data_IF_330685782867
#
_entry.id   IF_330685782867
#
_cell.length_a   1.000
_cell.length_b   1.000
_cell.length_c   1.000
_cell.angle_alpha   90.00
_cell.angle_beta   90.00
_cell.angle_gamma   90.00
#
_symmetry.space_group_name_H-M   'P 1'
#
loop_
_entity.id
_entity.type
_entity.pdbx_description
1 polymer ?
#
# COMPACT_ATOMS: atom_id res chain seq x y z
N UNK A 1 7.63 -4.03 19.42
CA UNK A 1 8.99 -3.41 18.00
C UNK A 1 10.00 -5.21 18.59
N UNK A 2 10.58 -5.60 17.06
CA UNK A 2 11.47 -6.35 17.62
C UNK A 2 13.00 -5.85 16.92
N UNK A 3 13.16 -5.95 17.90
CA UNK A 3 15.19 -4.95 17.47
C UNK A 3 16.36 -6.17 16.91
N UNK A 4 15.64 -7.34 17.25
CA UNK A 4 16.71 -8.45 16.74
C UNK A 4 16.61 -8.74 15.44
N UNK A 5 14.91 -8.27 14.61
CA UNK A 5 15.06 -8.79 13.59
C UNK A 5 15.70 -8.24 12.42
N UNK A 6 16.18 -9.66 11.50
CA UNK A 6 16.43 -9.11 10.37
C UNK A 6 15.24 -8.97 9.19
N UNK A 7 15.00 -7.87 8.58
CA UNK A 7 14.40 -7.22 7.97
C UNK A 7 14.91 -6.96 6.11
N UNK A 8 14.36 -8.10 5.76
CA UNK A 8 14.50 -7.91 3.86
C UNK A 8 13.31 -7.01 3.45
N UNK A 9 13.74 -6.14 2.49
CA UNK A 9 12.57 -5.59 1.75
C UNK A 9 13.14 -5.51 -0.14
N UNK A 10 12.19 -6.15 -0.58
CA UNK A 10 12.45 -6.83 -2.02
C UNK A 10 11.35 -5.42 -2.87
N UNK A 11 12.43 -4.52 -4.27
CA UNK A 11 11.77 -4.01 -4.33
C UNK A 11 12.15 -3.99 -5.64
N UNK A 12 11.17 -3.56 -6.65
CA UNK A 12 11.80 -3.10 -8.16
C UNK A 12 12.31 -1.72 -8.22
N UNK A 13 11.16 -1.14 -7.86
CA UNK A 13 11.54 0.64 -7.70
C UNK A 13 10.83 1.70 -6.57
N UNK A 14 12.00 1.82 -6.06
CA UNK A 14 11.75 2.94 -4.78
C UNK A 14 11.28 4.06 -5.16
N UNK A 15 10.07 4.92 -5.04
CA UNK A 15 9.86 6.03 -5.39
C UNK A 15 9.81 7.21 -4.07
N UNK A 16 10.34 8.04 -3.82
CA UNK A 16 10.50 8.15 -2.01
C UNK A 16 10.36 10.16 -2.29
N UNK A 17 9.02 10.41 -2.74
CA UNK A 17 8.03 11.26 -3.54
C UNK A 17 7.49 11.85 -2.48
N UNK A 18 7.28 11.69 -0.87
CA UNK A 18 6.68 12.68 0.02
C UNK A 18 7.82 13.26 1.02
N UNK A 19 7.43 14.11 1.42
CA UNK A 19 8.25 14.92 2.56
C UNK A 19 9.02 13.80 3.34
N UNK A 20 10.43 14.23 4.23
CA UNK A 20 10.50 12.52 5.07
C UNK A 20 10.58 11.82 4.65
N UNK A 21 10.35 11.31 3.20
CA UNK A 21 10.62 9.95 3.01
C UNK A 21 11.78 9.36 2.78
N UNK A 22 12.85 10.41 2.42
CA UNK A 22 14.29 10.40 1.52
C UNK A 22 15.11 9.98 3.11
N UNK A 23 14.51 10.76 3.99
CA UNK A 23 15.11 10.69 5.61
C UNK A 23 14.99 9.26 6.19
N UNK A 24 13.87 8.80 5.65
CA UNK A 24 12.89 7.61 6.54
C UNK A 24 13.87 6.47 5.93
N UNK A 25 13.67 6.53 4.25
CA UNK A 25 14.94 5.90 4.30
C UNK A 25 16.30 5.20 4.37
N UNK A 26 16.89 6.13 4.40
CA UNK A 26 18.20 6.46 5.21
C UNK A 26 18.26 5.98 6.47
N UNK A 27 17.22 6.40 6.93
CA UNK A 27 17.01 5.43 8.29
C UNK A 27 16.68 4.47 8.96
N UNK A 28 15.87 4.05 7.70
CA UNK A 28 15.67 2.46 7.82
C UNK A 28 17.18 1.61 7.78
N UNK A 29 17.74 1.89 6.64
CA UNK A 29 18.45 1.47 6.38
C UNK A 29 20.19 1.61 7.23
N UNK A 30 20.44 2.52 7.87
CA UNK A 30 21.30 3.05 8.88
C UNK A 30 21.13 2.84 10.29
N UNK A 31 19.52 3.15 10.85
CA UNK A 31 19.64 3.09 11.76
C UNK A 31 18.95 1.44 12.56
N UNK A 32 18.07 0.96 11.24
CA UNK A 32 17.33 -0.11 11.66
C UNK A 32 17.97 -1.47 10.87
N UNK A 33 18.71 -0.96 10.16
CA UNK A 33 19.57 -1.83 9.51
C UNK A 33 18.54 -2.88 8.96
N UNK A 34 17.51 -2.32 7.69
CA UNK A 34 16.62 -2.84 6.94
C UNK A 34 17.98 -2.93 5.90
N UNK A 35 17.42 -4.43 5.23
CA UNK A 35 18.12 -4.82 3.77
C UNK A 35 17.18 -4.36 2.50
N UNK A 36 17.63 -3.53 1.91
CA UNK A 36 16.94 -3.24 0.64
C UNK A 36 17.42 -4.10 -0.53
N UNK A 37 17.11 -4.93 -1.19
CA UNK A 37 17.68 -5.42 -2.50
C UNK A 37 16.14 -5.12 -3.55
N UNK A 38 17.38 -4.78 -4.27
CA UNK A 38 16.56 -4.39 -5.93
C UNK A 38 16.23 -5.88 -6.72
N UNK A 39 14.90 -6.50 -6.71
CA UNK A 39 14.76 -7.61 -7.31
C UNK A 39 13.09 -7.92 -7.20
N UNK A 40 13.26 -9.31 -7.59
CA UNK A 40 11.60 -9.76 -7.60
C UNK A 40 12.05 -10.89 -7.13
N UNK A 41 10.64 -11.47 -5.88
CA UNK A 41 10.87 -12.74 -5.60
C UNK A 41 9.93 -13.32 -6.89
N UNK A 42 10.85 -14.48 -6.96
CA UNK A 42 10.29 -15.37 -8.06
C UNK A 42 9.18 -16.55 -7.95
N UNK A 43 9.64 -17.02 -6.32
CA UNK A 43 8.76 -18.27 -6.13
C UNK A 43 8.95 -18.05 -4.63
N UNK A 44 7.93 -18.41 -3.75
CA UNK A 44 7.47 -18.63 -2.60
C UNK A 44 6.96 -20.29 -1.68
N UNK A 45 7.89 -21.00 -0.73
CA UNK A 45 7.04 -21.96 -0.84
C UNK A 45 7.56 -22.36 0.71
N UNK A 46 6.75 -23.22 1.10
CA UNK A 46 6.66 -23.40 2.47
C UNK A 46 7.34 -24.33 2.99
N UNK A 47 8.35 -24.59 4.22
CA UNK A 47 9.19 -25.58 4.50
C UNK A 47 8.58 -26.45 5.84
N UNK A 48 9.08 -27.53 5.93
CA UNK A 48 8.73 -28.66 6.69
C UNK A 48 9.21 -27.65 8.36
N UNK A 49 9.30 -27.12 8.40
CA UNK A 49 9.64 -26.23 9.34
C UNK A 49 9.41 -24.97 10.16
N UNK A 50 8.33 -25.04 8.85
CA UNK A 50 7.14 -23.69 9.07
C UNK A 50 7.86 -22.43 8.45
N UNK A 51 8.61 -22.31 8.36
CA UNK A 51 9.67 -21.19 7.69
C UNK A 51 9.00 -21.37 6.43
N UNK A 52 9.40 -20.19 5.57
CA UNK A 52 9.09 -19.75 3.66
C UNK A 52 10.41 -19.60 3.56
N UNK A 53 10.55 -20.58 2.64
CA UNK A 53 12.06 -20.37 1.61
C UNK A 53 11.32 -19.54 0.45
N UNK A 54 12.03 -18.42 -0.01
CA UNK A 54 12.27 -17.61 -0.95
C UNK A 54 13.49 -17.30 -1.91
N UNK A 55 12.96 -17.24 -3.21
CA UNK A 55 14.16 -17.39 -4.26
C UNK A 55 13.95 -16.36 -5.20
N UNK A 56 14.62 -15.46 -5.07
CA UNK A 56 15.05 -13.94 -5.95
C UNK A 56 15.91 -13.64 -6.71
N UNK A 57 16.07 -12.87 -7.41
CA UNK A 57 17.82 -12.27 -7.60
C UNK A 57 17.52 -10.78 -7.37
N UNK A 58 18.71 -10.67 -6.84
CA UNK A 58 19.12 -9.48 -6.75
C UNK A 58 19.66 -8.93 -8.22
N UNK A 59 19.07 -7.82 -8.87
CA UNK A 59 18.97 -7.47 -10.38
C UNK A 59 20.10 -5.92 -9.95
N UNK A 60 20.64 -5.57 -8.99
CA UNK A 60 22.51 -4.79 -9.21
C UNK A 60 23.57 -5.75 -9.03
N UNK A 61 23.69 -6.88 -8.48
CA UNK A 61 24.59 -7.97 -8.39
C UNK A 61 24.67 -9.09 -9.61
N UNK A 62 23.15 -8.87 -10.66
CA UNK A 62 22.94 -10.41 -11.24
C UNK A 62 22.80 -11.67 -10.21
N UNK A 63 22.89 -11.62 -9.31
CA UNK A 63 22.59 -13.10 -8.54
C UNK A 63 21.92 -13.42 -8.08
N UNK A 64 21.28 -14.83 -8.60
CA UNK A 64 20.09 -15.71 -7.75
C UNK A 64 20.67 -15.03 -6.24
N UNK A 65 19.67 -15.68 -5.33
CA UNK A 65 19.52 -15.54 -4.57
C UNK A 65 18.57 -16.25 -3.90
N UNK A 66 19.05 -17.14 -2.64
CA UNK A 66 17.75 -18.58 -2.06
C UNK A 66 18.15 -17.89 -0.54
N UNK A 67 16.96 -17.61 0.45
CA UNK A 67 16.98 -18.00 1.80
C UNK A 67 15.61 -18.05 2.38
N UNK A 68 15.70 -18.43 3.56
CA UNK A 68 14.08 -19.01 4.25
C UNK A 68 14.32 -17.51 5.23
N UNK A 69 13.02 -17.29 5.73
CA UNK A 69 12.44 -16.49 6.54
C UNK A 69 11.35 -17.01 6.99
N UNK A 70 11.24 -16.43 8.51
CA UNK A 70 10.33 -17.13 9.12
C UNK A 70 8.81 -16.21 9.13
N UNK A 71 8.76 -15.21 7.90
CA UNK A 71 7.63 -14.50 7.32
C UNK A 71 7.74 -13.75 6.40
N UNK A 72 6.93 -14.60 5.33
CA UNK A 72 6.66 -13.04 3.85
C UNK A 72 5.58 -12.41 4.44
N UNK A 73 5.82 -11.10 4.01
CA UNK A 73 4.77 -9.42 4.12
C UNK A 73 4.10 -9.43 3.02
N UNK A 74 3.73 -9.84 2.09
CA UNK A 74 2.93 -9.12 0.80
C UNK A 74 2.56 -8.13 0.74
N UNK A 75 3.22 -6.94 0.48
CA UNK A 75 2.65 -5.74 -0.06
C UNK A 75 1.87 -5.42 -1.42
N UNK A 76 0.76 -5.71 -1.64
CA UNK A 76 0.41 -5.96 -2.89
C UNK A 76 -0.73 -4.79 -3.77
N UNK A 77 -0.99 -4.00 -2.75
CA UNK A 77 -1.40 -2.59 -3.22
C UNK A 77 -3.13 -3.06 -2.43
N UNK A 78 -3.77 -1.98 -2.68
CA UNK A 78 -5.24 -1.99 -2.61
C UNK A 78 -5.97 -1.93 -3.52
N UNK A 79 -7.48 -2.57 -3.25
CA UNK A 79 -8.39 -2.72 -4.47
C UNK A 79 -9.95 -2.72 -3.83
N UNK A 80 -10.60 -1.92 -4.31
CA UNK A 80 -12.00 -1.82 -3.96
C UNK A 80 -12.50 -2.79 -3.44
N UNK A 81 -13.37 -2.63 -2.61
CA UNK A 81 -14.31 -3.76 -1.73
C UNK A 81 -15.11 -4.65 -2.52
N UNK A 82 -15.81 -5.78 -3.02
CA UNK A 82 -16.57 -6.17 -3.17
C UNK A 82 -17.98 -5.98 -3.33
N UNK A 83 -18.23 -5.74 -1.98
CA UNK A 83 -19.19 -5.46 -1.51
C UNK A 83 -19.96 -3.66 -1.93
N UNK A 84 -18.99 -3.06 -2.43
CA UNK A 84 -18.66 -1.52 -3.29
C UNK A 84 -20.32 -1.50 -3.84
N UNK A 85 -20.26 -2.45 -4.53
CA UNK A 85 -21.74 -2.03 -5.86
C UNK A 85 -22.78 -3.04 -5.01
N UNK A 86 -23.02 -3.48 -4.48
CA UNK A 86 -24.48 -3.52 -3.91
C UNK A 86 -24.42 -1.94 -3.19
N UNK A 87 -23.59 -1.52 -2.17
CA UNK A 87 -23.93 -0.75 -1.01
C UNK A 87 -23.96 0.67 -2.34
N UNK A 88 -22.99 0.89 -3.48
CA UNK A 88 -23.35 2.15 -4.24
C UNK A 88 -24.95 2.03 -5.23
N UNK A 89 -24.96 0.99 -5.21
CA UNK A 89 -26.90 0.33 -5.77
C UNK A 89 -27.63 1.23 -5.08
N UNK A 90 -27.44 0.57 -3.81
CA UNK A 90 -28.67 0.90 -2.40
C UNK A 90 -28.99 2.39 -2.43
N UNK A 91 -27.35 3.09 -2.58
CA UNK A 91 -27.14 4.57 -1.89
C UNK A 91 -27.73 5.70 -3.23
N UNK A 92 -27.39 5.16 -4.58
CA UNK A 92 -27.68 6.10 -5.58
C UNK A 92 -26.01 6.39 -5.92
N UNK A 93 -24.79 5.86 -5.54
CA UNK A 93 -23.60 6.50 -6.00
C UNK A 93 -23.05 5.95 -6.60
N UNK A 94 -21.93 6.72 -7.74
CA UNK A 94 -21.37 6.49 -8.84
C UNK A 94 -20.18 5.82 -8.16
N UNK A 95 -19.98 4.87 -9.10
CA UNK A 95 -18.73 4.05 -9.18
C UNK A 95 -17.68 4.22 -10.33
N UNK A 96 -16.64 4.23 -10.27
CA UNK A 96 -15.27 4.34 -11.15
C UNK A 96 -15.35 2.72 -11.65
N UNK A 97 -15.13 2.90 -13.05
CA UNK A 97 -13.96 1.75 -13.86
C UNK A 97 -13.33 0.48 -12.95
N UNK A 98 -12.75 1.45 -12.29
CA UNK A 98 -11.47 0.63 -10.99
C UNK A 98 -12.59 0.14 -9.60
N UNK A 99 -13.97 0.37 -9.42
CA UNK A 99 -14.62 -0.09 -8.38
C UNK A 99 -14.81 0.54 -7.31
N UNK A 100 -14.15 1.66 -7.20
CA UNK A 100 -14.28 2.80 -6.15
C UNK A 100 -15.19 3.40 -6.17
N UNK A 101 -15.65 3.64 -5.24
CA UNK A 101 -16.37 5.28 -5.25
C UNK A 101 -15.96 6.26 -5.94
N UNK A 102 -17.32 7.09 -7.22
CA UNK A 102 -16.59 7.98 -8.08
C UNK A 102 -16.96 9.42 -6.95
N UNK A 103 -15.84 9.99 -6.78
CA UNK A 103 -16.30 11.53 -5.93
C UNK A 103 -16.99 12.45 -7.31
N UNK A 104 -17.67 12.81 -6.52
CA UNK A 104 -18.56 14.56 -7.62
C UNK A 104 -17.37 15.14 -8.80
N UNK A 105 -16.10 15.37 -8.34
CA UNK A 105 -15.40 16.21 -8.91
C UNK A 105 -14.29 15.54 -8.03
N UNK A 106 -13.41 15.62 -9.34
CA UNK A 106 -11.46 14.78 -8.61
C UNK A 106 -10.85 15.59 -8.25
N UNK A 107 -11.13 17.10 -8.02
CA UNK A 107 -9.92 18.21 -8.07
C UNK A 107 -10.81 19.18 -7.29
N UNK A 108 -12.42 19.09 -7.14
CA UNK A 108 -13.16 20.45 -6.55
C UNK A 108 -13.49 19.82 -5.15
N UNK A 109 -14.10 18.58 -5.57
CA UNK A 109 -14.94 17.70 -4.88
C UNK A 109 -15.02 16.43 -4.84
N UNK A 110 -13.47 15.95 -4.31
CA UNK A 110 -12.78 15.07 -4.55
C UNK A 110 -13.68 14.40 -2.79
N UNK A 111 -14.03 14.48 -2.05
CA UNK A 111 -14.57 14.01 -0.59
C UNK A 111 -16.34 13.88 -0.88
N UNK A 112 -16.46 14.73 -2.31
CA UNK A 112 -18.06 14.91 -1.81
C UNK A 112 -18.62 13.60 -3.08
N UNK A 113 -19.90 13.43 -2.56
CA UNK A 113 -20.66 11.95 -3.70
C UNK A 113 -21.11 12.89 -4.65
N UNK A 114 -22.00 12.18 -5.37
CA UNK A 114 -23.09 12.74 -5.87
C UNK A 114 -24.24 13.04 -5.80
N UNK A 115 -24.49 12.12 -4.94
CA UNK A 115 -25.32 11.96 -3.58
C UNK A 115 -25.56 13.63 -2.45
N UNK A 116 -26.36 14.56 -2.53
CA UNK A 116 -26.00 15.32 -1.44
C UNK A 116 -26.34 14.57 -0.20
N UNK A 117 -25.82 15.27 0.73
CA UNK A 117 -25.18 14.90 2.50
C UNK A 117 -24.55 13.42 2.30
N UNK A 118 -23.94 13.16 1.29
CA UNK A 118 -23.06 11.61 1.43
C UNK A 118 -21.95 12.35 0.77
N UNK A 119 -20.80 12.19 2.00
CA UNK A 119 -19.44 12.30 2.05
C UNK A 119 -18.64 10.93 1.86
N UNK A 120 -16.68 11.12 0.82
CA UNK A 120 -16.25 9.87 1.19
C UNK A 120 -15.01 10.47 1.89
N UNK A 121 -14.82 9.48 2.97
CA UNK A 121 -13.34 9.76 3.54
C UNK A 121 -12.30 8.24 3.89
N UNK A 122 -11.16 8.67 3.61
CA UNK A 122 -10.56 7.49 3.59
C UNK A 122 -10.19 6.81 1.99
N UNK A 123 -9.89 5.47 1.66
CA UNK A 123 -9.54 4.34 0.86
C UNK A 123 -11.00 4.16 -0.16
N UNK A 124 -11.77 5.07 0.36
CA UNK A 124 -13.11 4.58 -0.55
C UNK A 124 -12.89 4.97 -1.79
N UNK A 125 -12.84 6.16 -2.23
CA UNK A 125 -12.36 6.15 -3.55
C UNK A 125 -11.14 6.07 -4.47
N UNK A 126 -10.21 5.75 -3.50
CA UNK A 126 -8.78 5.53 -4.22
C UNK A 126 -7.81 4.79 -3.58
N UNK A 127 -6.79 4.32 -4.01
CA UNK A 127 -5.82 4.10 -2.77
C UNK A 127 -5.46 5.40 -2.11
N UNK A 128 -5.20 5.22 -0.74
CA UNK A 128 -4.82 6.20 0.08
C UNK A 128 -4.22 6.07 1.37
N UNK A 129 -2.62 6.48 1.40
CA UNK A 129 -2.42 6.27 2.68
C UNK A 129 -2.95 7.38 3.99
N UNK A 130 -2.29 7.15 5.16
CA UNK A 130 -3.09 7.45 6.57
C UNK A 130 -2.80 9.06 6.23
N UNK A 131 -1.96 9.79 6.43
CA UNK A 131 -2.14 11.23 6.14
C UNK A 131 -3.39 11.39 5.34
N UNK A 132 -3.48 11.05 3.80
CA UNK A 132 -4.37 11.48 2.83
C UNK A 132 -5.88 11.42 3.11
N UNK A 133 -5.89 9.94 3.76
CA UNK A 133 -7.39 9.26 4.35
C UNK A 133 -7.86 10.61 5.90
N UNK A 134 -7.03 10.82 6.53
CA UNK A 134 -6.95 12.30 7.50
C UNK A 134 -7.18 13.55 6.89
N UNK A 135 -6.62 13.58 6.16
CA UNK A 135 -6.98 14.89 4.92
C UNK A 135 -8.62 14.84 4.39
N UNK A 136 -8.77 14.22 3.80
CA UNK A 136 -10.04 14.01 3.62
C UNK A 136 -11.51 13.97 5.25
N UNK A 137 -10.82 13.62 5.44
CA UNK A 137 -12.09 13.67 6.88
C UNK A 137 -11.71 15.64 7.42
N UNK A 138 -10.77 16.09 7.33
CA UNK A 138 -10.33 17.72 7.80
C UNK A 138 -11.21 18.31 7.00
N UNK A 139 -11.24 18.03 5.18
CA UNK A 139 -11.83 19.08 4.19
C UNK A 139 -13.38 18.89 4.87
N UNK A 140 -13.85 17.56 4.92
CA UNK A 140 -15.37 18.27 5.40
C UNK A 140 -15.79 18.86 6.66
N UNK A 141 -14.62 19.26 7.66
CA UNK A 141 -15.17 20.06 8.52
C UNK A 141 -14.71 21.57 8.71
N UNK A 142 -14.30 21.73 7.70
CA UNK A 142 -14.06 23.05 7.25
C UNK A 142 -14.74 23.77 6.42
N UNK A 143 -15.93 23.50 6.53
CA UNK A 143 -17.07 24.37 5.72
C UNK A 143 -18.13 24.87 6.76
#
# INVERSE_FOLDING_TARGET
>A
MFPEADVFNFYMDIRMFGPGYEEMYREAQQKYNIHFIRGRISEASPMIDGRVQIKAEDTLTGRPLRMSVDMLILIVGMRANDDNAAFAEGAGLNRAPSGFMAPRDMFLGNVKSNVEGIFYAGTVTAPKNIGESINDCLLYTSD
#
